data_IF_715139721190
#
_entry.id   IF_715139721190
#
_cell.length_a   1.000
_cell.length_b   1.000
_cell.length_c   1.000
_cell.angle_alpha   90.00
_cell.angle_beta   90.00
_cell.angle_gamma   90.00
#
_symmetry.space_group_name_H-M   'P 1'
#
loop_
_entity.id
_entity.type
_entity.pdbx_description
1 polymer ?
#
# COMPACT_ATOMS: atom_id res chain seq x y z
N UNK A 1 -5.12 -12.96 26.01
CA UNK A 1 -5.70 -12.00 25.91
C UNK A 1 -7.31 -12.61 25.87
N UNK A 2 -8.41 -12.10 26.26
CA UNK A 2 -9.48 -12.46 25.95
C UNK A 2 -10.10 -11.60 24.92
N UNK A 3 -10.96 -12.84 23.98
CA UNK A 3 -11.00 -12.13 22.61
C UNK A 3 -12.70 -10.57 22.85
N UNK A 4 -12.78 -9.93 22.46
CA UNK A 4 -13.73 -8.84 22.95
C UNK A 4 -15.13 -9.38 22.89
N UNK A 5 -16.11 -9.52 23.76
CA UNK A 5 -17.45 -9.89 23.58
C UNK A 5 -18.10 -9.27 22.18
N UNK A 6 -19.00 -10.23 21.85
CA UNK A 6 -19.37 -10.15 20.85
C UNK A 6 -20.45 -8.87 20.51
N UNK A 7 -21.46 -8.58 21.94
CA UNK A 7 -22.19 -7.41 21.81
C UNK A 7 -20.98 -5.72 21.99
N UNK A 8 -19.71 -5.92 22.25
CA UNK A 8 -18.95 -4.95 22.28
C UNK A 8 -18.75 -5.06 20.79
N UNK A 9 -18.35 -5.98 20.26
CA UNK A 9 -17.99 -5.75 18.49
C UNK A 9 -18.97 -5.42 17.24
N UNK A 10 -20.62 -5.32 17.89
CA UNK A 10 -21.66 -4.90 17.30
C UNK A 10 -22.14 -3.46 17.91
N UNK A 11 -22.24 -3.15 18.68
CA UNK A 11 -22.20 -1.86 19.37
C UNK A 11 -20.63 -1.27 18.68
N UNK A 12 -19.83 -1.36 17.90
CA UNK A 12 -18.42 -0.57 17.58
C UNK A 12 -18.98 -0.78 16.24
N UNK A 13 -19.40 -1.82 15.39
CA UNK A 13 -20.04 -1.82 14.20
C UNK A 13 -20.87 -0.78 13.62
N UNK A 14 -22.21 -0.94 14.75
CA UNK A 14 -22.91 -0.31 14.80
C UNK A 14 -23.02 1.40 14.56
N UNK A 15 -21.83 1.47 15.29
CA UNK A 15 -21.34 3.13 15.56
C UNK A 15 -20.83 3.70 14.65
N UNK A 16 -20.39 2.68 13.37
CA UNK A 16 -19.48 3.14 12.43
C UNK A 16 -20.03 3.21 11.17
N UNK A 17 -20.91 2.21 10.98
CA UNK A 17 -21.69 1.53 10.06
C UNK A 17 -23.66 2.21 9.53
N UNK A 18 -23.42 2.56 10.49
CA UNK A 18 -25.27 2.79 10.99
C UNK A 18 -26.28 1.51 11.18
N UNK A 19 -27.42 1.45 11.11
CA UNK A 19 -28.60 0.69 11.68
C UNK A 19 -28.70 -0.21 10.69
N UNK A 20 -28.51 0.09 9.27
CA UNK A 20 -28.96 -0.67 8.11
C UNK A 20 -28.07 -1.46 7.86
N UNK A 21 -26.82 -1.00 7.61
CA UNK A 21 -25.65 -2.32 7.25
C UNK A 21 -25.30 -3.26 8.66
N UNK A 22 -26.01 -2.64 10.07
CA UNK A 22 -25.34 -3.75 10.95
C UNK A 22 -26.46 -4.72 10.91
N UNK A 23 -27.75 -4.54 10.83
CA UNK A 23 -28.91 -5.45 10.70
C UNK A 23 -28.39 -6.49 9.01
N UNK A 24 -28.02 -5.64 7.98
CA UNK A 24 -27.68 -6.54 7.03
C UNK A 24 -26.56 -7.80 7.17
N UNK A 25 -25.70 -7.08 8.03
CA UNK A 25 -24.35 -8.07 8.37
C UNK A 25 -25.06 -9.27 9.13
N UNK A 26 -26.33 -8.43 10.52
CA UNK A 26 -26.17 -9.94 11.46
C UNK A 26 -27.06 -10.75 10.78
N UNK A 27 -27.75 -10.36 9.62
CA UNK A 27 -28.92 -11.63 8.40
C UNK A 27 -27.71 -12.22 7.84
N UNK A 28 -26.53 -11.34 7.38
CA UNK A 28 -25.47 -12.66 6.72
C UNK A 28 -24.98 -13.66 6.96
N UNK A 29 -25.29 -13.68 8.92
CA UNK A 29 -24.26 -15.09 9.58
C UNK A 29 -22.93 -14.62 9.95
N UNK A 30 -22.30 -15.63 10.59
CA UNK A 30 -20.81 -14.99 10.94
C UNK A 30 -20.14 -16.28 9.79
N UNK A 31 -20.30 -16.78 8.66
CA UNK A 31 -20.03 -16.95 7.41
C UNK A 31 -19.02 -16.23 7.13
N UNK A 32 -17.64 -16.61 7.12
CA UNK A 32 -16.79 -15.73 6.10
C UNK A 32 -17.29 -15.54 4.98
N UNK A 33 -16.83 -13.98 4.51
CA UNK A 33 -17.38 -13.61 3.22
C UNK A 33 -16.67 -14.58 2.18
N UNK A 34 -17.23 -16.02 2.41
CA UNK A 34 -16.30 -16.62 0.76
C UNK A 34 -17.20 -15.65 -0.59
N UNK A 35 -15.92 -15.19 -1.43
CA UNK A 35 -16.88 -14.36 -2.43
C UNK A 35 -17.37 -15.20 -2.94
N UNK A 36 -18.88 -14.44 -3.70
CA UNK A 36 -19.52 -15.40 -4.00
C UNK A 36 -19.20 -16.55 -5.37
N UNK A 37 -19.02 -17.75 -5.11
CA UNK A 37 -18.12 -18.52 -6.25
C UNK A 37 -17.51 -18.39 -7.98
N UNK A 38 -18.70 -16.92 -8.38
CA UNK A 38 -18.57 -16.27 -9.82
C UNK A 38 -17.90 -15.06 -9.32
N UNK A 39 -16.71 -14.52 -8.73
CA UNK A 39 -16.68 -13.31 -8.59
C UNK A 39 -14.39 -13.76 -8.74
N UNK A 40 -14.29 -14.69 -8.56
CA UNK A 40 -12.93 -15.08 -8.19
C UNK A 40 -11.99 -14.37 -9.74
N UNK A 41 -13.02 -14.21 -10.57
CA UNK A 41 -12.45 -13.27 -11.55
C UNK A 41 -12.09 -12.24 -11.40
N UNK A 42 -13.20 -11.58 -10.47
CA UNK A 42 -13.39 -9.88 -10.25
C UNK A 42 -12.35 -9.69 -9.27
N UNK A 43 -11.91 -10.90 -8.32
CA UNK A 43 -10.83 -10.40 -7.40
C UNK A 43 -9.89 -10.73 -7.96
N UNK A 44 -9.32 -11.16 -9.07
CA UNK A 44 -8.18 -11.41 -9.54
C UNK A 44 -7.72 -10.45 -10.82
N UNK A 45 -9.07 -9.28 -11.17
CA UNK A 45 -8.87 -8.29 -12.31
C UNK A 45 -7.43 -7.83 -12.77
N UNK A 46 -6.96 -6.97 -11.57
CA UNK A 46 -5.73 -6.44 -11.17
C UNK A 46 -4.80 -7.59 -12.05
N UNK A 47 -4.78 -8.94 -12.05
CA UNK A 47 -3.32 -9.66 -12.80
C UNK A 47 -3.84 -9.35 -14.07
N UNK A 48 -4.61 -9.42 -15.00
CA UNK A 48 -5.04 -9.18 -16.52
C UNK A 48 -5.09 -7.62 -16.76
N UNK A 49 -5.86 -7.26 -15.61
CA UNK A 49 -5.50 -4.97 -16.13
C UNK A 49 -4.10 -4.51 -16.21
N UNK A 50 -3.91 -4.64 -17.70
CA UNK A 50 -2.95 -4.10 -18.43
C UNK A 50 -2.37 -2.78 -19.12
N UNK A 51 -3.53 -2.21 -18.60
CA UNK A 51 -4.00 -0.60 -19.06
C UNK A 51 -2.74 0.13 -18.63
N UNK A 52 -1.47 0.24 -19.80
CA UNK A 52 -0.40 1.22 -18.94
C UNK A 52 -0.55 2.51 -18.27
N UNK A 53 -0.16 2.82 -17.21
CA UNK A 53 0.50 4.16 -16.94
C UNK A 53 1.63 4.76 -17.52
N UNK A 54 1.00 5.57 -18.35
CA UNK A 54 2.24 6.19 -19.66
C UNK A 54 3.64 6.94 -18.77
N UNK A 55 4.53 6.87 -19.30
CA UNK A 55 5.21 7.74 -19.06
C UNK A 55 5.34 9.18 -19.44
N UNK A 56 5.96 10.15 -18.07
CA UNK A 56 5.94 11.17 -18.75
C UNK A 56 6.98 12.02 -18.58
N UNK A 57 7.38 12.35 -20.12
CA UNK A 57 8.48 13.15 -20.87
C UNK A 57 9.08 14.35 -19.59
N UNK A 58 7.77 15.12 -19.59
CA UNK A 58 7.91 16.90 -18.30
C UNK A 58 8.38 16.33 -17.28
N UNK A 59 8.09 15.14 -16.39
CA UNK A 59 8.71 14.87 -15.08
C UNK A 59 10.23 13.74 -15.49
N UNK A 60 10.22 13.43 -16.36
CA UNK A 60 11.38 12.65 -16.55
C UNK A 60 12.49 13.86 -16.92
N UNK A 61 12.32 14.81 -17.98
CA UNK A 61 13.49 16.03 -18.32
C UNK A 61 13.54 17.06 -16.96
N UNK A 62 12.76 17.00 -16.28
CA UNK A 62 12.86 17.30 -14.63
C UNK A 62 14.23 17.01 -13.66
N UNK A 63 13.77 15.50 -13.23
CA UNK A 63 14.36 14.57 -12.46
C UNK A 63 15.66 13.82 -13.42
N UNK A 64 16.28 13.89 -14.74
CA UNK A 64 16.45 13.21 -15.69
C UNK A 64 18.31 13.19 -14.91
N UNK A 65 18.62 14.29 -14.74
CA UNK A 65 20.01 14.82 -14.01
C UNK A 65 19.82 15.13 -12.72
N UNK A 66 19.03 14.64 -11.53
CA UNK A 66 18.86 14.29 -10.10
C UNK A 66 20.22 13.83 -9.60
N UNK A 67 21.01 14.33 -9.03
CA UNK A 67 21.88 13.47 -8.13
C UNK A 67 21.43 12.74 -7.07
N UNK A 68 20.34 12.92 -6.91
CA UNK A 68 19.69 11.94 -5.36
C UNK A 68 18.67 10.84 -6.58
N UNK A 69 19.19 10.34 -6.76
CA UNK A 69 17.88 8.78 -7.52
C UNK A 69 16.58 8.71 -7.21
N UNK A 70 15.84 8.81 -7.31
CA UNK A 70 14.28 9.12 -6.56
C UNK A 70 13.48 7.32 -6.87
N UNK A 71 13.42 6.76 -5.96
CA UNK A 71 12.75 5.25 -5.65
C UNK A 71 11.33 5.55 -5.15
N UNK A 72 10.43 4.59 -6.00
CA UNK A 72 8.97 4.44 -5.64
C UNK A 72 9.25 3.27 -5.26
N UNK A 73 8.54 2.63 -3.82
CA UNK A 73 8.12 1.81 -3.76
C UNK A 73 6.86 1.55 -3.51
N UNK A 74 6.17 0.34 -3.96
CA UNK A 74 4.62 0.21 -3.96
C UNK A 74 4.53 -1.21 -3.20
N UNK A 75 4.22 -0.88 -1.77
CA UNK A 75 3.99 -1.65 -0.37
C UNK A 75 2.64 -2.02 -0.20
N UNK A 76 2.14 -3.49 -0.09
CA UNK A 76 1.01 -3.72 0.24
C UNK A 76 0.56 -3.17 1.58
N UNK A 77 -1.09 -3.03 2.13
CA UNK A 77 -1.38 -2.97 3.18
C UNK A 77 -0.85 -3.32 4.39
N UNK A 78 -0.43 -2.56 5.32
CA UNK A 78 0.24 -3.29 6.66
C UNK A 78 -0.58 -3.57 7.73
N UNK A 79 0.02 -4.22 8.75
CA UNK A 79 -0.39 -4.24 10.03
C UNK A 79 0.95 -4.02 11.16
N UNK A 80 0.21 -3.76 12.46
CA UNK A 80 1.34 -4.06 13.32
C UNK A 80 2.09 -4.98 13.36
N UNK A 81 3.20 -4.40 13.78
CA UNK A 81 4.60 -5.83 13.80
C UNK A 81 4.44 -6.92 12.99
N UNK A 82 4.39 -6.19 11.55
CA UNK A 82 5.06 -6.75 10.07
C UNK A 82 6.00 -7.57 9.81
N UNK A 83 6.74 -8.23 10.76
CA UNK A 83 7.83 -8.73 10.18
C UNK A 83 8.48 -8.10 8.22
N UNK A 84 8.42 -8.37 7.85
CA UNK A 84 8.17 -8.62 6.15
C UNK A 84 8.46 -6.68 6.17
N UNK A 85 7.10 -6.21 6.30
CA UNK A 85 7.23 -4.83 6.32
C UNK A 85 8.72 -3.73 7.49
N UNK A 86 8.73 -4.24 8.23
CA UNK A 86 9.84 -3.88 9.13
C UNK A 86 11.16 -4.07 8.29
N UNK A 87 11.36 -5.53 7.77
CA UNK A 87 12.37 -5.26 6.65
C UNK A 87 12.03 -4.64 5.29
N UNK A 88 11.71 -4.17 5.08
CA UNK A 88 11.22 -3.13 3.88
C UNK A 88 11.50 -1.78 3.96
N UNK A 89 11.07 -1.37 5.36
CA UNK A 89 11.22 -0.01 6.16
C UNK A 89 12.71 0.40 6.43
N UNK A 90 13.50 -0.72 6.90
CA UNK A 90 15.16 -1.16 7.42
C UNK A 90 15.98 -0.90 6.20
N UNK A 91 15.32 -1.45 4.91
CA UNK A 91 16.25 -1.24 3.96
C UNK A 91 15.86 0.02 2.82
N UNK A 92 14.66 0.54 2.96
CA UNK A 92 14.63 2.11 2.37
C UNK A 92 15.25 3.14 3.18
N UNK A 93 15.24 2.94 4.35
CA UNK A 93 15.85 3.52 5.86
C UNK A 93 17.32 3.65 4.95
N UNK A 94 18.10 2.65 4.86
CA UNK A 94 19.73 2.31 4.64
C UNK A 94 19.71 2.94 3.17
N UNK A 95 18.57 3.14 2.38
CA UNK A 95 18.75 3.54 0.76
C UNK A 95 18.87 5.48 1.02
N UNK A 96 17.68 5.81 1.90
CA UNK A 96 18.04 7.28 1.96
C UNK A 96 19.41 7.66 2.78
N UNK A 97 20.05 6.77 3.68
CA UNK A 97 21.18 7.21 4.23
C UNK A 97 22.20 6.91 3.13
N UNK A 98 22.17 6.35 2.34
CA UNK A 98 23.23 6.38 0.81
C UNK A 98 22.95 7.41 0.26
N UNK A 99 21.85 8.01 0.20
CA UNK A 99 21.78 9.62 -0.71
C UNK A 99 21.09 9.12 -1.86
N UNK A 100 19.82 8.05 -1.57
CA UNK A 100 18.90 7.68 -2.40
C UNK A 100 17.83 8.70 -1.97
N UNK A 101 16.81 9.28 -2.67
CA UNK A 101 15.71 9.87 -1.95
C UNK A 101 13.95 8.42 -2.26
N UNK A 102 13.28 8.41 -1.47
CA UNK A 102 12.63 7.30 -1.30
C UNK A 102 11.23 8.10 -1.36
N UNK A 103 10.39 7.40 -1.66
CA UNK A 103 8.52 7.61 -1.96
C UNK A 103 8.26 5.96 -1.77
N UNK A 104 6.81 6.27 -0.54
CA UNK A 104 6.81 4.62 0.05
C UNK A 104 5.03 4.85 -0.70
N UNK A 105 4.58 4.10 -1.53
CA UNK A 105 2.95 4.26 -1.89
C UNK A 105 2.45 2.96 -1.30
N UNK A 106 1.40 3.07 -0.56
CA UNK A 106 0.42 1.60 -0.24
C UNK A 106 -0.39 1.78 -1.70
N UNK A 107 -0.42 0.06 -1.58
CA UNK A 107 -1.34 -0.61 -2.78
C UNK A 107 -2.60 -1.24 -1.90
N UNK A 108 -3.71 -1.24 -2.46
CA UNK A 108 -4.83 -1.75 -2.23
C UNK A 108 -5.17 -1.57 -0.70
N UNK A 109 -5.35 -0.58 -0.02
CA UNK A 109 -4.65 -0.17 1.52
C UNK A 109 -6.34 0.63 2.08
N UNK A 110 -7.04 -0.35 1.98
CA UNK A 110 -8.21 0.52 2.60
C UNK A 110 -8.41 1.13 3.93
N UNK A 111 -7.41 0.85 5.02
CA UNK A 111 -7.74 1.27 6.28
C UNK A 111 -6.90 2.60 6.62
N UNK A 112 -6.17 3.08 5.38
CA UNK A 112 -5.76 4.77 5.43
C UNK A 112 -5.82 5.44 4.62
N UNK A 113 -6.90 6.54 4.64
CA UNK A 113 -7.49 7.35 4.42
C UNK A 113 -6.89 8.83 3.62
N UNK A 114 -5.82 9.12 4.43
CA UNK A 114 -4.80 10.21 3.89
C UNK A 114 -3.61 9.59 4.46
N UNK A 115 -2.28 10.92 4.28
CA UNK A 115 -0.81 10.56 4.15
C UNK A 115 -0.56 10.63 5.64
N UNK A 116 -1.62 11.76 6.34
CA UNK A 116 -1.46 11.56 7.84
C UNK A 116 -1.61 10.39 8.50
N UNK A 117 -2.43 9.86 8.37
CA UNK A 117 -2.72 8.51 9.04
C UNK A 117 -1.83 7.60 8.94
N UNK A 118 -1.03 7.60 7.74
CA UNK A 118 0.16 6.70 7.52
C UNK A 118 1.13 6.82 8.71
N UNK A 119 1.26 8.36 8.57
CA UNK A 119 2.44 8.97 9.14
C UNK A 119 2.76 8.49 10.13
N UNK A 120 1.37 8.53 11.02
CA UNK A 120 0.98 8.24 12.58
C UNK A 120 1.24 6.85 12.85
N UNK A 121 0.31 6.25 11.77
CA UNK A 121 0.75 4.28 11.82
C UNK A 121 2.30 4.09 11.95
N UNK A 122 2.80 4.58 10.88
CA UNK A 122 4.56 3.92 10.72
C UNK A 122 5.48 4.53 11.87
N UNK A 123 4.96 6.14 12.74
CA UNK A 123 5.78 6.17 14.10
C UNK A 123 5.33 5.65 15.09
N UNK A 124 4.18 5.36 15.16
CA UNK A 124 3.89 4.25 16.11
C UNK A 124 4.98 2.60 15.85
N UNK A 125 4.49 2.24 15.13
CA UNK A 125 4.97 1.01 14.87
C UNK A 125 5.96 0.32 14.02
N UNK A 126 6.63 1.49 13.23
CA UNK A 126 8.02 0.86 12.23
C UNK A 126 8.98 2.34 12.67
N UNK A 127 9.34 2.52 13.81
CA UNK A 127 10.10 3.82 14.23
C UNK A 127 11.47 3.91 13.51
N UNK A 128 11.51 2.65 12.76
CA UNK A 128 13.05 2.52 11.67
C UNK A 128 13.07 3.03 10.75
N UNK A 129 11.78 3.48 10.49
CA UNK A 129 11.86 4.43 9.09
C UNK A 129 12.06 5.80 9.43
N UNK A 130 12.80 6.29 8.35
CA UNK A 130 13.69 7.76 8.32
C UNK A 130 12.61 8.42 7.81
N UNK A 131 12.32 9.88 8.58
CA UNK A 131 11.14 10.82 8.49
C UNK A 131 11.42 11.46 7.19
N UNK A 132 12.57 11.53 6.16
CA UNK A 132 12.82 12.01 5.07
C UNK A 132 12.33 11.57 3.95
N UNK A 133 11.62 9.92 3.94
CA UNK A 133 10.73 9.15 3.29
C UNK A 133 9.48 9.85 3.15
N UNK A 134 8.90 10.22 2.03
CA UNK A 134 7.94 10.48 1.62
C UNK A 134 6.80 9.42 1.52
N UNK A 135 5.85 9.80 2.31
CA UNK A 135 4.39 8.45 2.00
C UNK A 135 3.03 9.00 1.69
N UNK A 136 2.39 8.04 0.76
CA UNK A 136 1.81 8.40 -0.02
C UNK A 136 0.38 7.42 0.00
N UNK A 137 -0.84 7.31 0.77
CA UNK A 137 -2.05 6.28 1.01
C UNK A 137 -2.39 5.87 -0.27
N UNK A 138 -2.14 6.20 -1.25
CA UNK A 138 -2.49 5.30 -2.61
C UNK A 138 -1.78 5.28 -3.49
N UNK A 139 -1.23 4.19 -4.47
CA UNK A 139 -0.11 4.50 -5.57
C UNK A 139 -0.93 5.56 -6.75
N UNK A 140 -2.57 5.91 -6.90
CA UNK A 140 -3.00 6.78 -7.64
C UNK A 140 -1.95 8.24 -7.96
N UNK A 141 -1.34 8.51 -6.77
CA UNK A 141 -0.69 9.67 -6.12
C UNK A 141 1.05 9.17 -6.51
N UNK A 142 1.57 8.42 -7.66
CA UNK A 142 2.84 7.96 -7.92
C UNK A 142 3.23 9.02 -9.26
N UNK A 143 4.45 9.05 -8.98
CA UNK A 143 4.98 10.51 -9.84
C UNK A 143 6.08 10.00 -10.35
N UNK A 144 6.70 10.64 -11.49
CA UNK A 144 8.29 9.70 -11.50
C UNK A 144 9.47 9.31 -10.71
N UNK A 145 9.80 8.56 -11.34
CA UNK A 145 11.38 8.13 -10.34
C UNK A 145 12.07 7.35 -11.12
N UNK A 146 13.19 7.07 -10.75
CA UNK A 146 14.15 6.35 -11.27
C UNK A 146 14.24 5.08 -11.41
N UNK A 147 13.75 4.42 -10.40
CA UNK A 147 13.24 3.16 -10.45
C UNK A 147 12.23 3.05 -9.34
N UNK A 148 11.30 1.89 -9.73
CA UNK A 148 9.99 2.08 -8.87
C UNK A 148 10.05 0.01 -8.57
N UNK A 149 9.74 -0.22 -7.13
CA UNK A 149 10.54 -1.54 -6.71
C UNK A 149 8.74 -2.18 -6.02
N UNK A 150 8.21 -3.18 -6.79
CA UNK A 150 7.17 -3.75 -6.02
C UNK A 150 7.77 -4.81 -4.76
N UNK A 151 7.13 -4.63 -4.00
CA UNK A 151 7.51 -5.42 -2.35
C UNK A 151 6.38 -6.80 -2.56
N UNK A 152 5.56 -6.90 -3.10
CA UNK A 152 4.90 -8.24 -3.51
C UNK A 152 3.93 -8.75 -4.96
N UNK A 153 3.85 -9.85 -4.14
CA UNK A 153 3.13 -10.32 -5.76
C UNK A 153 2.29 -9.67 -6.40
N UNK A 154 1.55 -8.92 -5.17
CA UNK A 154 -0.11 -8.05 -5.79
C UNK A 154 0.89 -7.12 -6.51
N UNK A 155 1.63 -6.35 -5.84
CA UNK A 155 2.34 -4.98 -5.94
C UNK A 155 2.87 -4.94 -7.43
N UNK A 156 3.49 -5.98 -7.31
CA UNK A 156 4.36 -6.69 -8.92
C UNK A 156 3.20 -6.22 -10.09
N UNK A 157 2.49 -6.93 -9.87
CA UNK A 157 1.07 -6.14 -11.27
C UNK A 157 1.36 -5.04 -11.51
N UNK A 158 0.96 -3.99 -9.98
CA UNK A 158 0.89 -2.40 -10.99
C UNK A 158 2.44 -2.33 -10.98
N UNK A 159 2.85 -2.72 -10.70
CA UNK A 159 4.17 -2.18 -11.44
C UNK A 159 4.94 -2.65 -12.54
N UNK A 160 4.36 -3.17 -13.22
CA UNK A 160 4.35 -3.69 -14.48
C UNK A 160 3.85 -2.63 -15.43
N UNK A 161 2.74 -1.80 -15.23
CA UNK A 161 1.89 -1.34 -15.75
C UNK A 161 2.30 -0.10 -15.73
N UNK A 162 3.34 0.25 -15.00
CA UNK A 162 3.31 1.41 -14.30
C UNK A 162 5.08 2.04 -15.19
N UNK A 163 4.56 2.48 -16.17
CA UNK A 163 5.90 3.40 -17.01
C UNK A 163 6.47 4.73 -16.95
N UNK A 164 5.87 5.30 -15.61
CA UNK A 164 6.43 6.72 -15.83
C UNK A 164 8.13 6.70 -14.87
N UNK A 165 8.81 5.15 -14.70
CA UNK A 165 9.98 4.95 -14.36
C UNK A 165 10.71 4.86 -15.38
N UNK A 166 12.48 4.97 -14.85
CA UNK A 166 13.59 4.32 -15.76
C UNK A 166 13.53 2.45 -15.46
N UNK A 167 13.66 2.46 -14.61
CA UNK A 167 14.04 0.71 -13.91
C UNK A 167 12.80 0.24 -13.49
N UNK A 168 11.97 -1.50 -13.49
CA UNK A 168 11.51 -1.89 -12.43
C UNK A 168 12.20 -2.79 -11.73
N UNK A 169 11.49 -3.18 -10.37
CA UNK A 169 12.61 -3.94 -9.53
C UNK A 169 11.62 -4.95 -8.41
N UNK A 170 11.67 -6.21 -8.41
CA UNK A 170 10.63 -6.51 -7.23
C UNK A 170 11.89 -7.03 -6.18
N UNK A 171 11.55 -6.55 -4.86
CA UNK A 171 12.13 -7.10 -3.75
C UNK A 171 11.39 -8.21 -3.43
N UNK A 172 12.24 -9.30 -3.30
CA UNK A 172 11.92 -10.67 -2.87
C UNK A 172 12.19 -10.64 -1.51
N UNK A 173 11.20 -11.55 -0.63
CA UNK A 173 11.63 -11.75 0.80
C UNK A 173 10.73 -12.85 1.58
#
# INVERSE_FOLDING_TARGET
MKKPNVAYRALRYLKNHGLKETIERAKQGNEPAVPPKNNVIGFYRFVVDNDPIPFNQKEYEKHKNDKKKILNWVVPEMGPGSGGHTTIFRFISNLERLGFHSRVYLYMSPNFQDNASIRKFLKEYFPLLVPEVEVYCDVSQMKFAHATVATSWTTAYYVRKFQNTISKFYFVQ
#
